data_IF_554997385418
#
_entry.id   IF_554997385418
#
_cell.length_a   1.000
_cell.length_b   1.000
_cell.length_c   1.000
_cell.angle_alpha   90.00
_cell.angle_beta   90.00
_cell.angle_gamma   90.00
#
_symmetry.space_group_name_H-M   'P 1'
#
loop_
_entity.id
_entity.type
_entity.pdbx_description
1 polymer ?
#
# COMPACT_ATOMS: atom_id res chain seq x y z
N UNK A 1 -41.41 -22.24 22.55
CA UNK A 1 -40.94 -23.73 22.24
C UNK A 1 -40.07 -23.66 23.21
N UNK A 2 -39.78 -25.59 23.80
CA UNK A 2 -38.52 -25.39 24.08
C UNK A 2 -37.16 -25.72 23.38
N UNK A 3 -36.16 -25.35 23.25
CA UNK A 3 -35.53 -25.83 22.07
C UNK A 3 -34.15 -26.65 22.92
N UNK A 4 -34.03 -27.66 22.29
CA UNK A 4 -33.13 -29.01 22.49
C UNK A 4 -32.35 -28.05 23.29
N UNK A 5 -31.71 -28.79 24.66
CA UNK A 5 -30.00 -28.23 25.06
C UNK A 5 -28.88 -28.72 24.23
N UNK A 6 -29.03 -29.39 22.49
CA UNK A 6 -28.41 -29.64 21.90
C UNK A 6 -28.25 -28.57 20.33
N UNK A 7 -29.49 -28.07 20.47
CA UNK A 7 -29.44 -27.05 19.57
C UNK A 7 -28.63 -25.58 20.65
N UNK A 8 -29.17 -25.32 21.41
CA UNK A 8 -28.31 -24.42 22.56
C UNK A 8 -27.08 -24.70 22.21
N UNK A 9 -26.40 -25.68 22.55
CA UNK A 9 -24.80 -25.96 22.85
C UNK A 9 -24.29 -25.53 21.01
N UNK A 10 -25.00 -26.23 20.15
CA UNK A 10 -24.61 -25.83 18.62
C UNK A 10 -24.98 -24.59 18.66
N UNK A 11 -25.47 -23.51 19.42
CA UNK A 11 -25.58 -22.47 18.41
C UNK A 11 -24.92 -21.72 19.20
N UNK A 12 -24.55 -21.97 20.90
CA UNK A 12 -23.21 -21.56 21.42
C UNK A 12 -21.71 -21.67 20.96
N UNK A 13 -21.84 -22.68 20.27
CA UNK A 13 -20.35 -23.51 19.44
C UNK A 13 -20.08 -22.36 18.21
N UNK A 14 -21.31 -22.22 17.77
CA UNK A 14 -21.25 -21.23 16.42
C UNK A 14 -21.22 -20.10 16.48
N UNK A 15 -21.82 -19.35 17.66
CA UNK A 15 -21.34 -18.13 18.19
C UNK A 15 -19.76 -17.76 18.65
N UNK A 16 -19.21 -18.92 19.45
CA UNK A 16 -17.79 -18.75 19.64
C UNK A 16 -16.91 -18.56 18.79
N UNK A 17 -17.26 -19.58 17.83
CA UNK A 17 -16.55 -19.70 16.78
C UNK A 17 -16.35 -18.55 15.71
N UNK A 18 -17.55 -17.48 15.57
CA UNK A 18 -17.52 -16.37 14.91
C UNK A 18 -16.98 -15.42 15.66
N UNK A 19 -17.15 -15.27 17.36
CA UNK A 19 -16.06 -14.41 18.30
C UNK A 19 -14.84 -14.82 18.04
N UNK A 20 -14.14 -15.89 18.24
CA UNK A 20 -12.82 -16.49 18.35
C UNK A 20 -12.20 -16.71 16.51
N UNK A 21 -13.20 -16.21 15.70
CA UNK A 21 -11.98 -15.94 14.17
C UNK A 21 -11.15 -15.05 14.37
N UNK A 22 -9.90 -15.64 14.21
CA UNK A 22 -8.65 -14.42 14.08
C UNK A 22 -9.37 -13.19 13.32
N UNK A 23 -9.28 -12.23 13.74
CA UNK A 23 -9.03 -10.81 12.43
C UNK A 23 -8.45 -11.51 11.35
N UNK A 24 -8.86 -10.95 10.00
CA UNK A 24 -7.79 -11.16 8.99
C UNK A 24 -6.85 -10.40 8.97
N UNK A 25 -6.07 -11.03 8.88
CA UNK A 25 -4.41 -11.09 9.42
C UNK A 25 -4.21 -9.44 8.68
N UNK A 26 -3.82 -8.68 9.77
CA UNK A 26 -3.45 -6.92 9.17
C UNK A 26 -2.97 -7.11 7.50
N UNK A 27 -3.82 -6.66 6.58
CA UNK A 27 -3.86 -6.68 5.34
C UNK A 27 -2.54 -6.08 5.16
N UNK A 28 -1.51 -6.84 4.68
CA UNK A 28 -0.52 -5.90 4.12
C UNK A 28 -0.85 -5.08 3.03
N UNK A 29 -0.16 -3.71 3.06
CA UNK A 29 -0.95 -2.42 2.52
C UNK A 29 -0.72 -3.29 1.25
N UNK A 30 -1.89 -2.43 0.39
CA UNK A 30 -1.98 -3.35 -0.64
C UNK A 30 -2.08 -2.38 -2.08
N UNK A 31 -1.75 -2.71 -3.33
CA UNK A 31 -1.62 -1.64 -4.27
C UNK A 31 -2.65 -0.84 -4.70
N UNK A 32 -3.69 -0.94 -4.47
CA UNK A 32 -5.17 0.38 -4.38
C UNK A 32 -4.77 1.40 -3.57
N UNK A 33 -4.38 0.70 -2.21
CA UNK A 33 -3.67 2.03 -1.22
C UNK A 33 -2.60 2.53 -1.72
N UNK A 34 -2.02 2.58 -2.16
CA UNK A 34 -0.75 3.10 -2.62
C UNK A 34 -1.06 3.96 -3.99
N UNK A 35 -1.66 3.05 -5.00
CA UNK A 35 -2.31 4.10 -6.02
C UNK A 35 -3.08 4.76 -5.89
N UNK A 36 -3.99 4.86 -4.57
CA UNK A 36 -4.93 6.25 -4.72
C UNK A 36 -4.15 7.17 -3.42
N UNK A 37 -3.10 6.85 -3.12
CA UNK A 37 -1.90 7.63 -2.11
C UNK A 37 -1.24 8.18 -3.29
N UNK A 38 -0.38 7.41 -4.34
CA UNK A 38 -0.04 8.31 -5.71
C UNK A 38 -0.18 9.00 -6.53
N UNK A 39 -1.44 8.73 -6.42
CA UNK A 39 -2.84 9.50 -7.78
C UNK A 39 -2.62 11.08 -8.39
N UNK A 40 -2.46 11.87 -7.11
CA UNK A 40 -2.20 13.27 -7.19
C UNK A 40 -0.82 13.29 -7.63
N UNK A 41 -0.03 12.29 -7.94
CA UNK A 41 1.03 12.93 -8.63
C UNK A 41 1.20 12.14 -9.96
N UNK A 42 0.29 11.96 -10.35
CA UNK A 42 -0.13 11.26 -12.03
C UNK A 42 0.26 12.58 -12.84
N UNK A 43 -0.35 13.81 -12.86
CA UNK A 43 0.18 14.89 -13.19
C UNK A 43 1.45 15.67 -13.73
N UNK A 44 2.02 15.37 -12.65
CA UNK A 44 3.27 15.83 -12.12
C UNK A 44 4.22 14.62 -13.44
N UNK A 45 4.27 13.40 -13.09
CA UNK A 45 4.71 12.19 -13.87
C UNK A 45 4.22 12.18 -15.16
N UNK A 46 3.21 12.58 -15.58
CA UNK A 46 2.85 12.60 -17.16
C UNK A 46 3.59 13.42 -18.24
N UNK A 47 2.78 14.67 -17.48
CA UNK A 47 3.35 16.31 -18.07
C UNK A 47 4.21 17.18 -17.11
N UNK A 48 5.15 16.56 -16.24
CA UNK A 48 6.24 18.05 -15.90
C UNK A 48 5.64 18.76 -15.31
N UNK A 49 6.28 19.92 -14.72
CA UNK A 49 5.64 20.73 -13.91
C UNK A 49 6.03 20.73 -12.25
N UNK A 50 5.09 21.46 -11.38
CA UNK A 50 5.09 21.75 -10.08
C UNK A 50 4.19 20.30 -9.40
N UNK A 51 5.37 19.67 -8.95
CA UNK A 51 4.68 18.37 -7.25
C UNK A 51 3.60 19.07 -6.75
N UNK A 52 2.69 18.92 -6.51
CA UNK A 52 1.26 19.26 -6.03
C UNK A 52 1.63 19.12 -4.30
N UNK A 53 1.15 20.06 -3.68
CA UNK A 53 1.13 19.50 -2.39
C UNK A 53 0.24 18.67 -1.92
N UNK A 54 -0.85 18.01 -3.04
CA UNK A 54 -1.81 16.61 -2.42
C UNK A 54 -0.84 15.76 -3.07
N UNK A 55 -0.45 15.67 -3.72
CA UNK A 55 0.99 14.52 -4.44
C UNK A 55 1.63 14.60 -3.10
N UNK A 56 2.54 15.54 -2.23
CA UNK A 56 3.39 15.24 -1.23
C UNK A 56 2.64 14.79 -0.25
N UNK A 57 1.56 15.17 0.02
CA UNK A 57 0.66 14.51 1.17
C UNK A 57 0.16 12.95 0.58
N UNK A 58 -0.19 12.81 -0.50
CA UNK A 58 -0.58 11.53 -0.44
C UNK A 58 0.95 10.26 -0.53
N UNK A 59 2.02 10.88 -1.51
CA UNK A 59 2.68 10.09 -0.71
C UNK A 59 3.38 9.84 0.76
N UNK A 60 3.28 10.96 1.65
CA UNK A 60 2.94 10.75 2.99
C UNK A 60 2.52 10.05 3.30
N UNK A 61 1.21 9.94 3.20
CA UNK A 61 -0.14 8.80 3.55
C UNK A 61 0.40 7.50 3.21
N UNK A 62 1.14 7.13 2.49
CA UNK A 62 1.36 5.70 1.75
C UNK A 62 2.87 5.63 3.04
N UNK A 63 3.23 6.00 2.63
CA UNK A 63 4.83 6.62 3.57
C UNK A 63 4.14 5.86 5.28
N UNK A 64 3.44 6.49 5.69
CA UNK A 64 2.70 6.37 7.18
C UNK A 64 1.91 4.90 7.58
N UNK A 65 1.26 4.55 6.36
CA UNK A 65 0.81 3.26 6.18
C UNK A 65 1.74 2.41 6.11
N UNK A 66 2.69 2.28 5.63
CA UNK A 66 3.82 1.28 5.33
C UNK A 66 4.37 1.07 6.79
N UNK A 67 4.24 0.42 7.44
CA UNK A 67 5.19 0.34 8.78
C UNK A 67 6.07 -0.82 9.20
N UNK A 68 6.06 -1.86 8.01
CA UNK A 68 6.69 -3.37 8.49
C UNK A 68 7.52 -3.24 7.20
N UNK A 69 8.15 -4.55 7.40
CA UNK A 69 9.29 -4.94 5.71
C UNK A 69 8.39 -4.97 5.20
N UNK A 70 7.24 -6.23 5.84
CA UNK A 70 6.54 -6.50 4.64
C UNK A 70 5.79 -6.08 3.76
N UNK A 71 5.37 -4.42 4.52
CA UNK A 71 4.57 -3.34 3.23
C UNK A 71 5.92 -2.76 2.40
N UNK A 72 6.54 -2.36 3.25
CA UNK A 72 7.49 -1.81 2.22
C UNK A 72 8.26 -3.08 0.96
N UNK A 73 8.21 -3.67 1.20
CA UNK A 73 8.60 -4.73 -0.09
C UNK A 73 7.14 -4.58 -1.01
N UNK A 74 6.10 -4.54 -0.05
CA UNK A 74 5.25 -4.15 -1.00
C UNK A 74 4.39 -3.25 -1.71
N UNK A 75 4.64 -2.12 -1.29
CA UNK A 75 4.80 -0.64 -1.98
C UNK A 75 6.12 -0.89 -3.04
N UNK A 76 7.08 -1.74 -2.59
CA UNK A 76 8.17 -1.47 -3.76
C UNK A 76 7.67 -2.54 -5.01
N UNK A 77 7.06 -3.31 -4.58
CA UNK A 77 6.09 -4.38 -5.71
C UNK A 77 5.68 -3.14 -6.41
N UNK A 78 4.61 -2.91 -5.70
CA UNK A 78 3.48 -1.81 -6.47
C UNK A 78 3.92 -0.65 -7.38
N UNK A 79 5.17 -0.26 -6.23
CA UNK A 79 5.52 1.00 -7.37
C UNK A 79 6.58 0.23 -8.25
N UNK A 80 7.39 -0.61 -8.55
CA UNK A 80 7.85 -1.08 -9.47
C UNK A 80 7.53 -1.20 -10.72
N UNK A 81 5.54 -2.02 -10.88
CA UNK A 81 5.20 -2.53 -11.53
C UNK A 81 4.36 -1.16 -12.60
N UNK A 82 4.33 0.05 -11.42
CA UNK A 82 4.09 1.35 -12.42
C UNK A 82 4.89 1.51 -13.28
N UNK A 83 6.72 1.43 -12.68
CA UNK A 83 7.90 1.73 -12.92
C UNK A 83 7.94 1.02 -14.46
N UNK A 84 7.58 -0.43 -14.81
CA UNK A 84 7.90 -0.57 -16.01
C UNK A 84 7.12 -0.69 -16.92
N UNK A 85 6.15 0.26 -16.70
CA UNK A 85 5.18 0.51 -17.71
C UNK A 85 5.38 2.26 -18.25
N UNK A 86 6.10 2.74 -17.29
CA UNK A 86 6.76 4.10 -17.73
C UNK A 86 7.79 4.21 -18.74
N UNK A 87 7.80 5.27 -19.43
CA UNK A 87 8.45 6.04 -20.32
C UNK A 87 9.69 6.68 -19.27
N UNK A 88 10.98 6.94 -19.91
CA UNK A 88 12.43 7.11 -18.91
C UNK A 88 11.76 8.68 -18.71
N UNK A 89 11.37 9.65 -19.18
CA UNK A 89 11.10 10.69 -19.01
C UNK A 89 9.87 10.85 -17.61
N UNK A 90 8.76 10.08 -17.87
CA UNK A 90 8.31 9.60 -16.68
C UNK A 90 8.70 9.16 -15.66
N UNK A 91 9.63 7.96 -15.80
CA UNK A 91 10.13 7.34 -14.71
C UNK A 91 10.83 8.72 -13.99
N UNK A 92 11.81 9.33 -14.69
CA UNK A 92 12.82 10.13 -14.14
C UNK A 92 11.88 11.09 -13.15
N UNK A 93 11.25 11.62 -13.57
CA UNK A 93 10.28 12.92 -12.99
C UNK A 93 9.43 11.68 -11.44
N UNK A 94 8.88 10.82 -12.12
CA UNK A 94 8.72 10.09 -10.42
C UNK A 94 9.45 10.00 -9.53
N UNK A 95 10.78 9.41 -10.18
CA UNK A 95 12.19 9.29 -9.48
C UNK A 95 12.36 10.42 -8.37
N UNK A 96 11.89 12.09 -8.81
CA UNK A 96 12.20 13.25 -8.36
C UNK A 96 11.42 13.63 -7.22
N UNK A 97 10.36 12.76 -7.25
CA UNK A 97 9.07 13.15 -5.89
C UNK A 97 9.48 13.33 -4.87
N UNK A 98 9.95 12.10 -4.09
CA UNK A 98 10.41 12.08 -2.74
C UNK A 98 11.09 12.94 -2.35
N UNK A 99 11.82 13.17 -2.58
CA UNK A 99 13.22 14.45 -2.69
C UNK A 99 12.48 15.91 -2.99
N UNK A 100 11.55 16.11 -3.60
CA UNK A 100 11.24 17.34 -4.16
C UNK A 100 9.87 17.57 -2.71
N UNK A 101 9.26 16.03 -2.19
CA UNK A 101 8.49 16.26 -0.96
C UNK A 101 8.99 16.36 0.68
N UNK A 102 9.93 16.07 0.54
CA UNK A 102 11.33 16.13 1.68
C UNK A 102 11.13 14.44 2.18
N UNK A 103 10.77 13.69 1.55
CA UNK A 103 10.75 12.40 1.99
C UNK A 103 11.36 11.31 1.67
N UNK A 104 11.48 10.49 2.37
CA UNK A 104 12.77 9.40 2.17
C UNK A 104 11.49 8.22 2.16
N UNK A 105 12.52 7.25 1.06
CA UNK A 105 11.67 5.64 1.01
C UNK A 105 12.46 5.15 0.99
N UNK A 106 12.64 3.82 1.59
CA UNK A 106 13.66 2.59 1.56
C UNK A 106 14.15 1.82 0.37
N UNK A 107 13.36 2.33 -0.74
CA UNK A 107 14.08 1.85 -1.77
C UNK A 107 13.85 2.65 -3.53
N UNK A 108 14.44 2.35 -4.60
CA UNK A 108 14.71 3.16 -5.56
C UNK A 108 13.32 3.02 -6.36
N UNK A 109 13.07 4.09 -6.75
CA UNK A 109 11.60 4.15 -7.75
C UNK A 109 12.29 3.65 -9.34
N UNK A 110 11.96 2.37 -9.56
CA UNK A 110 13.01 1.71 -10.81
C UNK A 110 12.65 0.83 -11.21
N UNK A 111 12.08 0.14 -12.44
CA UNK A 111 11.70 -0.84 -12.52
C UNK A 111 12.58 -2.14 -12.86
N UNK A 112 13.84 -1.90 -12.14
CA UNK A 112 15.26 -3.00 -11.97
C UNK A 112 15.29 -3.44 -10.37
N UNK A 113 14.24 -2.18 -9.51
CA UNK A 113 14.74 -2.81 -8.08
C UNK A 113 14.52 -4.03 -7.34
N UNK A 114 14.95 -4.48 -6.94
CA UNK A 114 14.80 -5.51 -5.98
C UNK A 114 14.00 -5.40 -4.93
N UNK A 115 12.88 -5.76 -4.83
CA UNK A 115 12.33 -5.40 -3.79
C UNK A 115 12.46 -6.33 -2.77
N UNK A 116 12.72 -7.68 -3.14
CA UNK A 116 13.31 -8.77 -1.68
C UNK A 116 14.36 -8.37 -0.95
N UNK A 117 14.89 -7.35 -1.39
CA UNK A 117 16.14 -6.85 -0.65
C UNK A 117 15.67 -5.23 0.35
N UNK A 118 14.48 -5.24 0.23
CA UNK A 118 14.01 -3.89 1.07
C UNK A 118 13.85 -4.12 2.23
N UNK A 119 14.10 -3.55 3.09
CA UNK A 119 13.95 -3.71 4.61
C UNK A 119 12.95 -2.06 5.53
#
# INVERSE_FOLDING_TARGET
MATSPRVMLLLFILIIYMVAAPPPAKAVITCDTVYDGVKPCLNYVLFGGIVSTDCCNGLESVIASATTIADHQSTCSCIKSLASQATDDELSRAASIPGQCGATIPFEISPNVDCSKVK
#
